data_IF_532902197249
#
_entry.id   IF_532902197249
#
_cell.length_a   1.000
_cell.length_b   1.000
_cell.length_c   1.000
_cell.angle_alpha   90.00
_cell.angle_beta   90.00
_cell.angle_gamma   90.00
#
_symmetry.space_group_name_H-M   'P 1'
#
loop_
_entity.id
_entity.type
_entity.pdbx_description
1 polymer ?
#
# COMPACT_ATOMS: atom_id res chain seq x y z
N UNK A 1 -19.81 2.08 -15.69
CA UNK A 1 -20.77 2.53 -15.07
C UNK A 1 -21.77 2.39 -14.62
N UNK A 2 -21.94 2.44 -13.03
CA UNK A 2 -23.51 2.57 -12.36
C UNK A 2 -22.34 3.35 -10.80
N UNK A 3 -22.77 4.72 -11.23
CA UNK A 3 -22.61 5.78 -10.09
C UNK A 3 -23.01 5.61 -9.11
N UNK A 4 -22.67 4.62 -8.27
CA UNK A 4 -23.81 4.57 -6.54
C UNK A 4 -23.82 5.44 -6.06
N UNK A 5 -24.09 6.74 -6.10
CA UNK A 5 -24.71 7.87 -5.10
C UNK A 5 -24.37 7.77 -3.74
N UNK A 6 -23.13 7.80 -3.37
CA UNK A 6 -22.88 7.60 -1.79
C UNK A 6 -23.20 8.78 -1.22
N UNK A 7 -24.13 8.41 -0.20
CA UNK A 7 -24.74 10.41 0.52
C UNK A 7 -23.90 10.58 1.75
N UNK A 8 -23.00 9.89 2.28
CA UNK A 8 -22.40 9.46 3.76
C UNK A 8 -21.10 9.10 3.63
N UNK A 9 -19.91 9.47 3.59
CA UNK A 9 -18.85 9.86 3.23
C UNK A 9 -18.32 8.08 4.00
N UNK A 10 -17.69 7.46 3.02
CA UNK A 10 -17.07 5.95 3.45
C UNK A 10 -15.81 6.28 4.42
N UNK A 11 -15.99 5.32 5.15
CA UNK A 11 -14.94 5.91 6.01
C UNK A 11 -13.51 4.68 6.46
N UNK A 12 -12.61 4.74 7.06
CA UNK A 12 -12.10 3.11 7.01
C UNK A 12 -12.57 1.85 7.64
N UNK A 13 -13.55 2.56 8.55
CA UNK A 13 -14.25 1.10 9.62
C UNK A 13 -14.79 0.54 8.19
N UNK A 14 -15.29 0.76 7.46
CA UNK A 14 -16.43 0.45 6.08
C UNK A 14 -15.88 -0.13 5.41
N UNK A 15 -14.51 -0.03 5.23
CA UNK A 15 -13.65 -0.35 4.02
C UNK A 15 -13.24 -1.91 4.47
N UNK A 16 -12.51 -1.68 5.85
CA UNK A 16 -11.91 -2.51 6.78
C UNK A 16 -12.30 -4.02 7.17
N UNK A 17 -14.04 -3.86 7.83
CA UNK A 17 -14.41 -4.19 9.02
C UNK A 17 -15.98 -4.82 8.09
N UNK A 18 -16.53 -4.27 6.75
CA UNK A 18 -17.49 -4.08 6.17
C UNK A 18 -17.41 -5.27 4.98
N UNK A 19 -18.63 -5.48 4.78
CA UNK A 19 -18.73 -5.89 3.01
C UNK A 19 -18.25 -5.69 2.25
N UNK A 20 -17.19 -5.83 1.29
CA UNK A 20 -16.20 -5.54 0.55
C UNK A 20 -16.82 -5.18 -0.80
N UNK A 21 -16.88 -3.91 -1.81
CA UNK A 21 -17.11 -3.84 -2.85
C UNK A 21 -16.48 -2.60 -3.47
N UNK A 22 -16.15 -3.08 -4.81
CA UNK A 22 -15.22 -2.33 -5.62
C UNK A 22 -15.86 -0.71 -5.73
N UNK A 23 -17.02 -0.28 -5.99
CA UNK A 23 -17.23 1.28 -6.32
C UNK A 23 -17.26 1.37 -4.43
N UNK A 24 -17.53 1.06 -3.64
CA UNK A 24 -17.28 1.65 -2.06
C UNK A 24 -16.19 2.41 -1.86
N UNK A 25 -15.10 1.15 -2.46
CA UNK A 25 -13.62 0.88 -2.04
C UNK A 25 -12.74 2.00 -3.19
N UNK A 26 -13.78 2.26 -4.72
CA UNK A 26 -12.64 3.10 -5.20
C UNK A 26 -13.41 4.70 -5.11
N UNK A 27 -15.15 4.82 -4.39
CA UNK A 27 -15.58 6.40 -4.01
C UNK A 27 -14.57 6.36 -2.63
N UNK A 28 -14.46 5.55 -2.04
CA UNK A 28 -13.00 5.95 -0.50
C UNK A 28 -11.82 6.29 -0.98
N UNK A 29 -10.87 5.45 -1.72
CA UNK A 29 -9.30 5.98 -2.32
C UNK A 29 -9.78 7.47 -3.15
N UNK A 30 -10.80 7.63 -3.82
CA UNK A 30 -10.82 8.91 -4.30
C UNK A 30 -11.05 10.41 -3.47
N UNK A 31 -11.97 9.80 -2.54
CA UNK A 31 -12.11 10.97 -1.84
C UNK A 31 -11.56 11.25 -0.25
N UNK A 32 -11.39 10.65 0.15
CA UNK A 32 -10.44 10.34 1.21
C UNK A 32 -9.21 9.46 1.58
N UNK A 33 -8.75 8.76 0.76
CA UNK A 33 -7.76 8.14 0.75
C UNK A 33 -6.32 8.95 -0.23
N UNK A 34 -6.82 9.79 -1.03
CA UNK A 34 -5.99 10.68 -1.94
C UNK A 34 -5.59 11.83 -1.42
N UNK A 35 -6.46 12.91 -0.74
CA UNK A 35 -5.54 13.88 -0.24
C UNK A 35 -5.20 13.61 1.15
N UNK A 36 -5.32 12.14 1.99
CA UNK A 36 -4.37 12.19 2.84
C UNK A 36 -3.04 11.11 2.45
N UNK A 37 -2.86 10.74 1.80
CA UNK A 37 -2.00 9.92 1.03
C UNK A 37 -0.91 10.81 0.23
N UNK A 38 -1.39 12.30 -0.16
CA UNK A 38 -0.45 13.55 -0.56
C UNK A 38 0.09 13.91 0.68
N UNK A 39 -0.68 14.16 1.86
CA UNK A 39 -0.72 14.68 3.02
C UNK A 39 0.69 13.85 3.48
N UNK A 40 0.17 12.69 3.43
CA UNK A 40 1.66 11.62 4.27
C UNK A 40 3.23 11.90 3.34
N UNK A 41 2.50 11.95 1.93
CA UNK A 41 3.75 12.22 1.34
C UNK A 41 4.46 13.54 1.34
N UNK A 42 3.66 14.53 1.70
CA UNK A 42 4.34 15.51 1.56
C UNK A 42 5.57 15.98 3.19
N UNK A 43 4.21 15.17 4.39
CA UNK A 43 5.53 14.95 5.30
C UNK A 43 6.49 14.23 5.15
N UNK A 44 6.54 13.31 4.43
CA UNK A 44 7.83 11.95 4.45
C UNK A 44 8.80 12.77 3.68
N UNK A 45 8.42 13.79 2.59
CA UNK A 45 9.68 14.27 1.78
C UNK A 45 10.26 15.46 2.73
N UNK A 46 9.49 15.99 3.57
CA UNK A 46 10.02 16.67 4.61
C UNK A 46 10.86 16.23 5.52
N UNK A 47 10.43 14.96 6.00
CA UNK A 47 11.10 13.90 6.97
C UNK A 47 12.61 13.51 6.05
N UNK A 48 12.47 12.90 5.20
CA UNK A 48 13.69 12.73 4.19
C UNK A 48 14.67 13.81 4.67
N UNK A 49 14.36 14.88 4.05
CA UNK A 49 15.49 16.21 4.18
C UNK A 49 15.69 16.58 5.44
N UNK A 50 14.92 17.02 6.04
CA UNK A 50 15.50 17.59 7.27
C UNK A 50 15.33 16.36 9.20
N UNK A 51 14.94 15.04 8.60
CA UNK A 51 15.29 14.06 9.37
C UNK A 51 16.87 13.81 10.10
N UNK A 52 17.61 13.62 8.35
CA UNK A 52 19.05 13.54 8.78
C UNK A 52 19.69 15.12 9.35
N UNK A 53 19.45 15.91 9.14
CA UNK A 53 19.67 17.19 9.78
C UNK A 53 19.71 17.37 11.27
N UNK A 54 18.71 16.76 11.51
CA UNK A 54 18.07 16.80 13.45
C UNK A 54 18.50 15.49 13.91
N UNK A 55 18.97 14.58 13.27
CA UNK A 55 19.62 13.56 13.74
C UNK A 55 21.23 13.91 13.72
N UNK A 56 21.54 14.61 12.83
CA UNK A 56 22.81 15.13 13.20
C UNK A 56 23.19 15.40 14.85
N UNK A 57 22.72 15.91 15.35
CA UNK A 57 22.78 16.40 17.07
C UNK A 57 22.91 15.45 18.15
N UNK A 58 21.89 14.06 17.30
CA UNK A 58 21.57 13.19 18.50
C UNK A 58 22.53 11.60 18.05
N UNK A 59 22.52 11.01 18.97
CA UNK A 59 22.70 9.97 19.15
C UNK A 59 22.38 8.75 17.91
N UNK A 60 22.74 7.82 17.17
CA UNK A 60 22.23 6.96 16.56
C UNK A 60 21.16 6.05 17.62
N UNK A 61 19.83 5.55 17.09
CA UNK A 61 19.05 4.44 17.62
C UNK A 61 19.94 3.21 17.31
N UNK A 62 19.86 2.27 18.14
CA UNK A 62 19.86 0.77 17.93
C UNK A 62 18.29 0.46 17.56
N UNK A 63 17.75 0.24 16.78
CA UNK A 63 16.43 -0.25 15.96
C UNK A 63 16.88 -1.56 15.41
N UNK A 64 17.67 -2.01 15.94
CA UNK A 64 18.09 -3.49 14.70
C UNK A 64 16.76 -4.65 14.80
N UNK A 65 16.75 -5.07 15.85
CA UNK A 65 15.43 -5.25 16.60
C UNK A 65 13.95 -5.55 15.71
N UNK A 66 13.64 -4.32 15.86
CA UNK A 66 12.70 -3.48 16.14
C UNK A 66 12.46 -3.61 14.18
N UNK A 67 13.69 -3.35 13.35
CA UNK A 67 13.70 -3.22 12.04
C UNK A 67 13.30 -5.01 11.82
N UNK A 68 13.99 -5.35 12.38
CA UNK A 68 13.89 -7.23 12.03
C UNK A 68 12.48 -7.74 12.00
N UNK A 69 11.81 -7.49 13.34
CA UNK A 69 10.45 -7.66 13.43
C UNK A 69 9.55 -7.18 12.43
N UNK A 70 9.68 -5.48 12.01
CA UNK A 70 9.09 -4.95 11.38
C UNK A 70 9.20 -5.71 9.66
N UNK A 71 10.30 -6.09 9.17
CA UNK A 71 10.79 -6.57 7.94
C UNK A 71 9.85 -7.91 7.88
N UNK A 72 9.83 -8.77 9.06
CA UNK A 72 9.21 -9.84 9.25
C UNK A 72 7.53 -9.93 8.86
N UNK A 73 7.36 -8.97 9.48
CA UNK A 73 5.84 -8.72 9.49
C UNK A 73 5.09 -8.58 8.15
N UNK A 74 6.04 -7.86 7.46
CA UNK A 74 5.86 -7.42 5.96
C UNK A 74 5.78 -8.46 5.14
N UNK A 75 7.11 -9.35 5.47
CA UNK A 75 7.26 -10.70 5.04
C UNK A 75 5.88 -11.48 4.91
N UNK A 76 5.52 -11.79 6.20
CA UNK A 76 4.55 -12.73 6.70
C UNK A 76 3.27 -12.02 6.11
N UNK A 77 3.07 -10.42 5.80
CA UNK A 77 2.23 -9.81 4.96
C UNK A 77 1.77 -10.24 3.54
N UNK A 78 2.79 -10.12 3.00
CA UNK A 78 3.54 -10.23 1.15
C UNK A 78 3.13 -12.07 1.10
N UNK A 79 3.38 -12.40 1.95
CA UNK A 79 3.21 -14.09 1.59
C UNK A 79 1.57 -14.20 2.14
N UNK A 80 1.14 -13.92 2.92
CA UNK A 80 -0.50 -14.29 2.81
C UNK A 80 -1.43 -13.93 2.03
N UNK A 81 -0.97 -12.42 1.39
CA UNK A 81 -1.77 -11.54 0.29
C UNK A 81 -0.88 -12.87 -0.85
N UNK A 82 0.27 -13.21 -1.18
CA UNK A 82 0.40 -14.00 -2.08
C UNK A 82 -0.68 -15.85 -2.29
N UNK A 83 -0.36 -16.05 -0.94
CA UNK A 83 -1.23 -17.28 -1.01
C UNK A 83 -2.62 -17.40 -0.81
N UNK A 84 -3.43 -16.21 -0.82
CA UNK A 84 -4.05 -15.88 -1.04
C UNK A 84 -5.49 -15.68 -2.64
N UNK A 85 -4.10 -14.58 -3.21
CA UNK A 85 -4.54 -14.72 -4.50
C UNK A 85 -4.11 -15.72 -5.31
N UNK A 86 -3.40 -16.55 -4.80
CA UNK A 86 -2.84 -18.00 -5.67
C UNK A 86 -3.86 -18.93 -6.64
N UNK A 87 -4.56 -19.00 -5.73
CA UNK A 87 -5.68 -19.91 -6.30
C UNK A 87 -6.45 -19.18 -7.43
N UNK A 88 -6.92 -17.68 -7.52
CA UNK A 88 -7.34 -17.19 -8.54
C UNK A 88 -6.35 -17.07 -10.02
N UNK A 89 -4.96 -16.89 -9.30
CA UNK A 89 -3.91 -17.26 -10.69
C UNK A 89 -3.94 -18.35 -10.92
N UNK A 90 -3.96 -19.04 -10.25
CA UNK A 90 -3.97 -20.70 -11.32
C UNK A 90 -5.23 -20.79 -11.72
N UNK A 91 -6.32 -20.57 -11.55
CA UNK A 91 -7.53 -20.71 -12.02
C UNK A 91 -7.71 -19.92 -13.28
N UNK A 92 -7.18 -18.76 -13.07
CA UNK A 92 -7.08 -17.79 -14.31
C UNK A 92 -6.20 -18.48 -16.08
N UNK A 93 -5.51 -18.78 -15.18
CA UNK A 93 -3.85 -19.65 -15.80
C UNK A 93 -4.34 -20.66 -16.26
N UNK A 94 -5.11 -21.97 -15.86
CA UNK A 94 -6.12 -23.01 -16.35
C UNK A 94 -6.81 -22.47 -17.66
N UNK A 95 -8.14 -21.22 -17.08
CA UNK A 95 -8.54 -21.00 -18.39
C UNK A 95 -8.27 -20.44 -19.13
N UNK A 96 -7.23 -19.67 -19.44
CA UNK A 96 -6.69 -19.09 -20.93
C UNK A 96 -5.21 -18.63 -20.79
N UNK A 97 -4.84 -19.29 -19.89
CA UNK A 97 -3.44 -19.32 -20.32
C UNK A 97 -2.78 -17.63 -20.06
N UNK A 98 -1.14 -17.45 -20.28
CA UNK A 98 -0.58 -16.54 -19.78
C UNK A 98 -1.39 -14.79 -20.17
N UNK A 99 -1.80 -15.11 -20.98
CA UNK A 99 -2.52 -13.72 -21.73
C UNK A 99 -3.84 -13.47 -21.27
N UNK A 100 -4.65 -14.65 -20.75
CA UNK A 100 -5.99 -14.39 -19.72
C UNK A 100 -5.60 -13.53 -18.62
N UNK A 101 -4.62 -14.15 -17.66
CA UNK A 101 -4.22 -13.76 -16.20
C UNK A 101 -3.73 -12.01 -16.36
N UNK A 102 -2.87 -11.62 -17.81
CA UNK A 102 -2.48 -10.53 -17.41
C UNK A 102 -3.52 -9.60 -18.29
N UNK A 103 -4.40 -9.86 -19.37
CA UNK A 103 -5.04 -8.88 -19.89
C UNK A 103 -7.10 -9.43 -20.01
N UNK A 104 -7.13 -10.26 -19.02
CA UNK A 104 -8.37 -10.35 -18.88
C UNK A 104 -8.96 -11.17 -17.27
N UNK A 105 -8.76 -9.81 -16.32
CA UNK A 105 -9.08 -9.22 -14.91
C UNK A 105 -10.86 -9.00 -14.57
N UNK A 106 -11.81 -9.55 -15.82
CA UNK A 106 -13.08 -9.15 -14.93
C UNK A 106 -13.72 -9.90 -13.90
N UNK A 107 -13.30 -10.91 -13.62
CA UNK A 107 -13.60 -12.12 -12.69
C UNK A 107 -13.09 -11.76 -11.27
N UNK A 108 -11.50 -11.06 -11.38
CA UNK A 108 -10.79 -11.12 -10.39
C UNK A 108 -11.11 -10.29 -9.41
N UNK A 109 -11.58 -8.85 -9.63
CA UNK A 109 -11.66 -7.55 -8.99
C UNK A 109 -12.74 -7.46 -8.57
N UNK A 110 -14.13 -8.44 -9.66
CA UNK A 110 -15.53 -7.98 -9.11
C UNK A 110 -15.65 -8.77 -7.57
N UNK A 111 -14.73 -10.49 -7.55
CA UNK A 111 -14.96 -11.06 -6.34
C UNK A 111 -14.80 -10.44 -4.73
N UNK A 112 -15.46 -10.66 -3.99
CA UNK A 112 -15.06 -9.46 -3.33
C UNK A 112 -13.74 -10.29 -2.22
N UNK A 113 -13.25 -11.32 -2.01
CA UNK A 113 -12.07 -11.93 -1.36
C UNK A 113 -11.17 -11.19 -1.84
N UNK A 114 -10.80 -11.10 -3.53
CA UNK A 114 -9.71 -11.14 -4.18
C UNK A 114 -8.87 -9.35 -4.01
N UNK A 115 -10.53 -9.30 -4.75
CA UNK A 115 -10.60 -7.39 -4.81
C UNK A 115 -10.38 -7.05 -3.54
N UNK A 116 -10.92 -7.46 -1.97
CA UNK A 116 -10.52 -6.67 -0.83
C UNK A 116 -8.35 -6.75 -0.72
N UNK A 117 -8.08 -8.78 -1.14
CA UNK A 117 -6.86 -8.29 -1.04
C UNK A 117 -5.97 -7.86 -1.88
N UNK A 118 -6.32 -7.31 -3.10
CA UNK A 118 -5.98 -6.55 -4.20
C UNK A 118 -5.79 -5.00 -4.07
N UNK A 119 -6.62 -4.67 -2.73
CA UNK A 119 -6.68 -3.44 -2.31
C UNK A 119 -5.80 -2.97 -1.22
N UNK A 120 -5.91 -4.29 -0.35
CA UNK A 120 -4.91 -4.18 0.89
C UNK A 120 -3.44 -4.50 0.22
N UNK A 121 -3.11 -5.34 -0.58
CA UNK A 121 -1.66 -4.99 -1.40
C UNK A 121 -1.52 -3.69 -1.89
N UNK A 122 -2.40 -2.43 -2.44
CA UNK A 122 -1.69 -1.11 -2.75
C UNK A 122 -1.54 -0.43 -1.18
N UNK A 123 -2.43 -0.89 -0.50
CA UNK A 123 -2.43 -0.42 0.72
C UNK A 123 -1.00 -0.75 1.72
N UNK A 124 -0.68 -1.67 1.40
CA UNK A 124 0.41 -1.87 2.52
C UNK A 124 2.04 -1.25 2.04
N UNK A 125 1.44 -0.51 0.93
CA UNK A 125 2.95 0.47 0.41
C UNK A 125 2.67 1.59 1.49
N UNK A 126 1.68 1.88 2.38
CA UNK A 126 1.71 3.05 3.28
C UNK A 126 3.05 2.54 4.58
N UNK A 127 2.90 1.37 5.05
CA UNK A 127 3.77 1.09 6.02
C UNK A 127 5.10 0.47 5.43
N UNK A 128 5.37 0.36 4.32
CA UNK A 128 6.91 0.18 3.69
C UNK A 128 7.66 2.15 3.78
N UNK A 129 6.78 2.90 4.13
CA UNK A 129 7.45 3.91 4.57
C UNK A 129 8.13 4.18 6.01
N UNK A 130 7.91 3.33 6.65
CA UNK A 130 8.25 3.16 8.37
C UNK A 130 10.29 2.85 8.14
N UNK A 131 10.00 2.31 6.65
CA UNK A 131 11.57 1.49 6.51
C UNK A 131 12.73 2.92 6.37
N UNK A 132 12.32 3.71 5.56
CA UNK A 132 13.20 4.77 5.72
C UNK A 132 13.29 5.61 7.23
N UNK A 133 12.20 5.90 7.74
CA UNK A 133 12.21 6.15 9.19
C UNK A 133 13.47 5.64 9.77
N UNK A 134 13.16 4.30 9.79
CA UNK A 134 14.24 3.44 10.74
C UNK A 134 15.69 3.93 10.14
N UNK A 135 15.84 4.59 8.76
CA UNK A 135 16.81 4.48 8.13
C UNK A 135 17.58 5.54 8.89
N UNK A 136 16.66 6.90 8.69
CA UNK A 136 17.17 8.12 9.50
C UNK A 136 17.34 7.88 10.66
N UNK A 137 16.53 7.38 11.51
CA UNK A 137 16.91 7.21 13.25
C UNK A 137 18.17 6.39 13.21
N UNK A 138 18.75 5.60 12.46
CA UNK A 138 19.75 4.80 12.56
C UNK A 138 20.90 5.58 12.07
N UNK A 139 20.85 6.89 11.45
CA UNK A 139 21.83 7.77 10.67
C UNK A 139 22.34 7.00 9.69
N UNK A 140 21.87 6.05 8.95
CA UNK A 140 22.28 5.26 7.38
C UNK A 140 21.58 6.72 6.28
N UNK A 141 22.46 6.40 5.67
CA UNK A 141 22.72 7.32 4.39
C UNK A 141 20.61 6.70 3.52
N UNK A 142 20.19 7.42 3.12
CA UNK A 142 18.82 7.56 2.27
C UNK A 142 19.44 7.41 1.20
N UNK A 143 19.25 6.44 0.32
CA UNK A 143 19.80 6.76 -1.62
C UNK A 143 18.52 7.41 -2.30
N UNK A 144 19.06 8.04 -3.52
CA UNK A 144 18.10 8.60 -3.76
C UNK A 144 17.12 7.58 -4.09
N UNK A 145 17.28 6.34 -5.15
CA UNK A 145 16.82 5.43 -5.65
C UNK A 145 15.45 5.18 -4.07
N UNK A 146 16.17 5.11 -3.18
CA UNK A 146 15.38 4.09 -2.02
C UNK A 146 14.02 5.08 -1.65
N UNK A 147 14.34 6.86 -1.54
CA UNK A 147 12.66 7.24 -1.04
C UNK A 147 11.79 7.93 -2.22
N UNK A 148 12.69 7.61 -3.70
CA UNK A 148 12.02 8.19 -5.04
C UNK A 148 11.15 6.55 -4.83
N UNK A 149 11.48 5.56 -5.08
CA UNK A 149 10.71 4.54 -4.88
C UNK A 149 9.49 4.48 -4.44
N UNK A 150 9.84 4.43 -3.01
CA UNK A 150 8.85 4.53 -1.65
C UNK A 150 8.13 5.60 -1.84
N UNK A 151 8.23 6.74 -2.50
CA UNK A 151 7.07 8.05 -3.04
C UNK A 151 6.40 7.88 -4.00
N UNK A 152 7.01 6.93 -4.68
CA UNK A 152 6.21 6.58 -6.50
C UNK A 152 5.22 5.21 -5.85
N UNK A 153 5.65 4.60 -5.20
CA UNK A 153 4.97 3.35 -4.79
C UNK A 153 3.76 3.37 -4.23
N UNK A 154 3.82 4.85 -3.24
CA UNK A 154 3.14 4.74 -2.11
C UNK A 154 1.62 5.51 -3.02
N UNK A 155 2.10 6.88 -3.73
CA UNK A 155 1.44 7.62 -4.37
C UNK A 155 0.30 6.34 -5.72
N UNK A 156 1.19 5.25 -6.01
CA UNK A 156 0.43 4.94 -7.68
C UNK A 156 -1.17 4.66 -7.16
N UNK A 157 -0.68 3.30 -6.02
CA UNK A 157 -2.60 2.92 -5.90
C UNK A 157 -3.15 4.22 -5.94
N UNK A 158 -3.05 5.45 -5.02
CA UNK A 158 -4.23 6.13 -5.07
C UNK A 158 -4.53 6.84 -5.62
N UNK A 159 -3.73 7.12 -6.82
CA UNK A 159 -4.12 7.71 -8.39
C UNK A 159 -4.69 6.34 -9.22
N UNK A 160 -4.30 5.31 -9.59
CA UNK A 160 -4.92 4.17 -10.28
C UNK A 160 -6.21 3.69 -9.25
N UNK A 161 -6.97 3.76 -8.51
CA UNK A 161 -8.06 3.60 -7.93
C UNK A 161 -8.58 4.97 -8.29
N UNK A 162 -8.57 5.97 -8.44
CA UNK A 162 -9.48 7.10 -8.85
C UNK A 162 -9.46 7.25 -10.57
#
# INVERSE_FOLDING_TARGET
SSTSNFTTPVTYSDVLFGEWNVDKTAHFMTYTNLPVSFGVLIAYLLMVQFGPKIMEKRKAFDLRLKLAAWNISLFAYSAISLYLLLPEVIQTYRKGGVIRTMCYNDDGYTHPLYGYVYWLFGMSKGPELIDTLFLILRKRPVLFMHWYHHSVTFIAPAIFYT
#
